data_IF_345497195136
#
_entry.id   IF_345497195136
#
_cell.length_a   1.000
_cell.length_b   1.000
_cell.length_c   1.000
_cell.angle_alpha   90.00
_cell.angle_beta   90.00
_cell.angle_gamma   90.00
#
_symmetry.space_group_name_H-M   'P 1'
#
loop_
_entity.id
_entity.type
_entity.pdbx_description
1 polymer ?
#
# COMPACT_ATOMS: atom_id res chain seq x y z
N UNK A 1 -88.34 -28.66 13.88
CA UNK A 1 -88.21 -30.20 13.40
C UNK A 1 -87.52 -30.16 12.58
N UNK A 2 -86.37 -30.96 12.44
CA UNK A 2 -85.83 -31.99 12.00
C UNK A 2 -85.35 -31.73 11.03
N UNK A 3 -84.05 -32.26 10.71
CA UNK A 3 -83.34 -33.57 10.45
C UNK A 3 -82.41 -33.48 10.02
N UNK A 4 -81.52 -34.47 10.33
CA UNK A 4 -79.85 -34.46 10.27
C UNK A 4 -79.93 -34.93 9.40
N UNK A 5 -78.97 -35.47 8.10
CA UNK A 5 -78.02 -36.11 7.67
C UNK A 5 -76.49 -35.94 7.63
N UNK A 6 -75.67 -37.35 7.97
CA UNK A 6 -74.48 -37.19 8.02
C UNK A 6 -74.03 -37.64 6.53
N UNK A 7 -73.36 -37.38 6.03
CA UNK A 7 -72.62 -38.47 5.20
C UNK A 7 -70.95 -38.47 5.43
N UNK A 8 -70.63 -39.79 6.23
CA UNK A 8 -68.49 -39.43 6.38
C UNK A 8 -68.44 -40.03 4.96
N UNK A 9 -66.98 -39.40 5.08
CA UNK A 9 -66.45 -39.92 3.46
C UNK A 9 -65.13 -39.59 3.92
N UNK A 10 -64.15 -40.93 3.40
CA UNK A 10 -62.98 -40.90 4.11
C UNK A 10 -61.70 -39.67 3.63
N UNK A 11 -61.19 -39.53 4.87
CA UNK A 11 -60.22 -38.44 4.96
C UNK A 11 -59.04 -39.32 3.96
N UNK A 12 -57.89 -38.58 3.10
CA UNK A 12 -56.80 -39.43 2.13
C UNK A 12 -55.98 -38.51 3.23
N UNK A 13 -55.35 -38.76 4.16
CA UNK A 13 -53.99 -38.15 4.45
C UNK A 13 -52.77 -38.23 4.24
N UNK A 14 -52.09 -37.24 3.22
CA UNK A 14 -50.96 -37.53 2.70
C UNK A 14 -50.43 -36.15 2.80
N UNK A 15 -49.96 -35.91 4.14
CA UNK A 15 -48.93 -34.92 4.53
C UNK A 15 -47.85 -35.07 4.66
N UNK A 16 -47.11 -34.52 3.20
CA UNK A 16 -45.57 -34.60 3.08
C UNK A 16 -44.93 -34.07 4.26
N UNK A 17 -43.83 -34.15 5.59
CA UNK A 17 -43.09 -33.53 6.16
C UNK A 17 -42.34 -32.25 5.41
N UNK A 18 -42.78 -31.41 5.55
CA UNK A 18 -41.74 -30.13 4.86
C UNK A 18 -40.74 -30.34 5.98
N UNK A 19 -39.72 -30.52 5.84
CA UNK A 19 -38.74 -30.48 6.34
C UNK A 19 -37.82 -29.41 6.39
N UNK A 20 -38.21 -27.86 7.15
CA UNK A 20 -37.80 -27.03 7.58
C UNK A 20 -36.16 -26.99 7.66
N UNK A 21 -35.68 -27.00 6.16
CA UNK A 21 -34.40 -26.92 6.66
C UNK A 21 -33.60 -25.36 7.36
N UNK A 22 -33.36 -25.57 8.36
CA UNK A 22 -32.81 -24.89 8.90
C UNK A 22 -31.65 -23.97 8.41
N UNK A 23 -32.04 -22.84 7.81
CA UNK A 23 -30.64 -21.86 7.24
C UNK A 23 -30.29 -21.31 8.22
N UNK A 24 -30.87 -21.34 9.44
CA UNK A 24 -29.91 -20.50 10.75
C UNK A 24 -28.57 -21.00 11.09
N UNK A 25 -27.96 -22.08 10.42
CA UNK A 25 -26.64 -22.80 11.00
C UNK A 25 -25.31 -22.02 11.20
N UNK A 26 -25.33 -21.35 9.44
CA UNK A 26 -23.97 -20.38 9.31
C UNK A 26 -23.30 -19.59 9.84
N UNK A 27 -24.30 -18.38 10.74
CA UNK A 27 -24.03 -17.26 11.32
C UNK A 27 -23.52 -17.87 12.79
N UNK A 28 -23.37 -18.40 13.41
CA UNK A 28 -23.09 -18.80 14.90
C UNK A 28 -21.58 -19.48 15.14
N UNK A 29 -20.87 -20.39 14.09
CA UNK A 29 -19.53 -20.46 14.77
C UNK A 29 -18.68 -18.83 14.29
N UNK A 30 -19.21 -18.35 13.39
CA UNK A 30 -18.34 -17.04 12.78
C UNK A 30 -18.67 -16.01 14.22
N UNK A 31 -19.57 -15.77 14.60
CA UNK A 31 -20.10 -15.18 15.52
C UNK A 31 -19.77 -15.21 16.95
N UNK A 32 -19.17 -16.55 17.18
CA UNK A 32 -18.36 -17.29 18.13
C UNK A 32 -17.64 -16.81 18.20
N UNK A 33 -16.60 -17.20 17.18
CA UNK A 33 -14.88 -16.74 16.92
C UNK A 33 -14.61 -15.84 17.43
N UNK A 34 -15.79 -14.52 16.29
CA UNK A 34 -15.48 -12.94 16.20
C UNK A 34 -15.23 -12.96 17.78
N UNK A 35 -16.53 -13.06 19.16
CA UNK A 35 -16.30 -12.67 19.98
C UNK A 35 -15.37 -13.44 21.35
N UNK A 36 -15.18 -14.33 20.81
CA UNK A 36 -13.78 -15.11 21.40
C UNK A 36 -12.41 -14.55 20.95
N UNK A 37 -12.16 -13.90 20.27
CA UNK A 37 -11.09 -12.91 19.44
C UNK A 37 -11.00 -11.88 20.18
N UNK A 38 -12.42 -11.12 19.78
CA UNK A 38 -12.29 -9.89 20.77
C UNK A 38 -12.58 -9.88 22.37
N UNK A 39 -12.58 -11.58 23.14
CA UNK A 39 -12.79 -11.41 24.73
C UNK A 39 -10.93 -11.66 24.56
N UNK A 40 -10.23 -12.09 23.94
CA UNK A 40 -8.63 -12.55 23.46
C UNK A 40 -7.80 -11.03 23.79
N UNK A 41 -8.69 -10.38 22.76
CA UNK A 41 -7.84 -8.55 22.67
C UNK A 41 -8.24 -8.26 24.24
N UNK A 42 -9.48 -8.03 24.53
CA UNK A 42 -9.10 -7.06 26.15
C UNK A 42 -8.63 -8.01 27.02
N UNK A 43 -8.24 -9.06 27.08
CA UNK A 43 -7.83 -9.91 27.96
C UNK A 43 -6.16 -9.69 28.29
N UNK A 44 -5.57 -9.82 26.56
CA UNK A 44 -4.15 -9.70 26.47
C UNK A 44 -3.88 -8.50 25.69
N UNK A 45 -4.15 -7.29 25.36
CA UNK A 45 -4.23 -6.23 24.62
C UNK A 45 -2.64 -6.21 24.01
N UNK A 46 -1.97 -6.48 25.02
CA UNK A 46 -0.49 -5.89 24.54
C UNK A 46 0.19 -7.03 23.46
N UNK A 47 -0.42 -8.66 23.70
CA UNK A 47 -0.02 -9.63 22.88
C UNK A 47 -1.06 -9.38 21.31
N UNK A 48 -2.14 -8.81 21.04
CA UNK A 48 -2.71 -9.04 20.07
C UNK A 48 -2.88 -7.45 19.37
N UNK A 49 -2.02 -6.95 20.02
CA UNK A 49 -1.97 -5.17 19.28
C UNK A 49 -0.88 -5.40 18.46
N UNK A 50 0.22 -5.67 18.33
CA UNK A 50 1.37 -6.08 17.24
C UNK A 50 0.67 -6.71 16.23
N UNK A 51 -0.07 -7.72 16.08
CA UNK A 51 -0.53 -8.76 15.37
C UNK A 51 -1.29 -7.67 14.68
N UNK A 52 -2.63 -7.04 15.38
CA UNK A 52 -3.51 -6.25 14.51
C UNK A 52 -2.67 -5.39 13.32
N UNK A 53 -1.46 -4.85 14.33
CA UNK A 53 -0.67 -3.98 13.12
C UNK A 53 0.21 -5.19 12.34
N UNK A 54 0.72 -5.79 12.30
CA UNK A 54 1.14 -7.08 11.14
C UNK A 54 -0.19 -7.29 10.27
N UNK A 55 -0.98 -7.19 10.60
CA UNK A 55 -2.79 -7.41 9.68
C UNK A 55 -2.67 -6.32 9.03
N UNK A 56 -2.40 -5.37 9.38
CA UNK A 56 -2.70 -4.09 8.14
C UNK A 56 -1.78 -3.79 7.25
N UNK A 57 -0.19 -4.61 7.82
CA UNK A 57 0.53 -4.31 6.91
C UNK A 57 0.52 -5.10 5.61
N UNK A 58 -0.16 -6.35 5.24
CA UNK A 58 -0.84 -6.77 4.54
C UNK A 58 -1.52 -6.11 3.25
N UNK A 59 -2.42 -5.12 4.07
CA UNK A 59 -3.17 -4.15 3.20
C UNK A 59 -1.83 -3.46 2.01
N UNK A 60 -0.82 -3.68 2.64
CA UNK A 60 -0.05 -3.15 1.15
C UNK A 60 0.24 -3.72 0.25
N UNK A 61 1.13 -3.89 -1.12
CA UNK A 61 1.48 -3.98 -2.24
C UNK A 61 2.76 -5.45 -1.30
N UNK A 62 2.97 -6.27 -1.80
CA UNK A 62 2.01 -6.89 -2.76
C UNK A 62 1.05 -7.88 -2.28
N UNK A 63 0.92 -7.64 -1.35
CA UNK A 63 -0.47 -8.68 -0.85
C UNK A 63 -2.01 -8.34 -1.53
N UNK A 64 -1.85 -6.45 -1.26
CA UNK A 64 -2.97 -5.40 -1.02
C UNK A 64 -4.04 -6.27 -0.42
N UNK A 65 -4.19 -6.41 0.65
CA UNK A 65 -5.08 -7.40 1.39
C UNK A 65 -5.91 -6.00 2.54
N UNK A 66 -6.33 -5.19 1.63
CA UNK A 66 -7.13 -3.80 2.25
C UNK A 66 -7.98 -4.33 3.67
N UNK A 67 -9.04 -4.95 3.38
CA UNK A 67 -10.02 -5.58 4.23
C UNK A 67 -8.90 -5.90 5.47
N UNK A 68 -7.98 -6.34 5.10
CA UNK A 68 -7.03 -6.67 5.91
C UNK A 68 -6.35 -5.48 7.82
N UNK A 69 -5.92 -4.46 6.51
CA UNK A 69 -5.71 -3.04 7.40
C UNK A 69 -6.66 -2.47 7.97
N UNK A 70 -8.11 -2.29 7.49
CA UNK A 70 -9.15 -1.60 8.12
C UNK A 70 -9.52 -2.52 9.50
N UNK A 71 -9.50 -4.37 9.49
CA UNK A 71 -9.58 -4.71 10.53
C UNK A 71 -8.61 -5.05 11.38
N UNK A 72 -7.50 -4.15 10.96
CA UNK A 72 -6.14 -3.66 11.96
C UNK A 72 -6.45 -2.77 12.65
N UNK A 73 -6.87 -1.70 12.06
CA UNK A 73 -7.27 -0.20 12.18
C UNK A 73 -8.82 -0.10 13.11
N UNK A 74 -9.59 -1.02 12.71
CA UNK A 74 -10.71 -1.11 13.63
C UNK A 74 -10.21 -1.95 14.76
N UNK A 75 -9.45 -2.68 15.23
CA UNK A 75 -9.29 -3.23 16.28
C UNK A 75 -8.59 -2.30 17.30
N UNK A 76 -7.36 -1.63 16.80
CA UNK A 76 -6.67 -0.73 17.64
C UNK A 76 -7.46 0.32 17.95
N UNK A 77 -8.52 0.80 17.09
CA UNK A 77 -9.81 1.65 17.69
C UNK A 77 -10.61 1.52 18.82
N UNK A 78 -11.41 0.31 18.60
CA UNK A 78 -11.68 -0.66 19.57
C UNK A 78 -10.85 -0.81 20.93
N UNK A 79 -9.56 -0.80 20.96
CA UNK A 79 -8.60 -1.14 22.31
C UNK A 79 -8.59 0.36 22.53
N UNK A 80 -8.22 1.28 22.18
CA UNK A 80 -8.00 2.59 22.11
C UNK A 80 -8.93 2.78 22.90
N UNK A 81 -10.71 2.97 22.57
CA UNK A 81 -11.87 3.47 23.28
C UNK A 81 -11.69 3.56 24.60
N UNK A 82 -11.38 1.72 25.08
CA UNK A 82 -10.97 0.90 26.32
C UNK A 82 -10.33 1.65 26.94
N UNK A 83 -8.89 2.32 26.52
CA UNK A 83 -8.06 2.57 27.04
C UNK A 83 -8.49 3.39 28.54
N UNK A 84 -7.73 3.09 29.69
CA UNK A 84 -8.23 3.60 30.62
C UNK A 84 -7.60 5.25 30.43
N UNK A 85 -6.38 5.03 30.34
CA UNK A 85 -5.54 6.79 30.47
C UNK A 85 -4.77 6.78 29.15
N UNK A 86 -4.43 8.16 28.96
CA UNK A 86 -3.61 8.31 27.39
C UNK A 86 -2.55 7.30 27.20
N UNK A 87 -1.59 7.40 28.23
CA UNK A 87 -0.30 6.35 28.41
C UNK A 87 -0.79 4.78 27.76
N UNK A 88 -2.04 4.63 28.09
CA UNK A 88 -2.18 2.96 27.37
C UNK A 88 -2.59 2.89 26.41
N UNK A 89 -3.33 3.94 25.83
CA UNK A 89 -3.62 4.48 24.63
C UNK A 89 -2.18 4.71 23.09
N UNK A 90 -1.51 5.20 23.91
CA UNK A 90 -0.17 5.62 23.23
C UNK A 90 0.42 4.03 23.36
N UNK A 91 0.62 3.42 24.29
CA UNK A 91 1.09 2.28 24.34
C UNK A 91 0.73 0.97 23.05
N UNK A 92 -0.59 1.09 23.44
CA UNK A 92 -1.27 0.26 21.87
C UNK A 92 -1.16 0.87 20.55
N UNK A 93 -0.80 2.14 20.64
CA UNK A 93 -0.34 2.84 18.75
C UNK A 93 0.57 2.26 18.86
N UNK A 94 1.85 2.52 19.71
CA UNK A 94 3.24 1.93 19.74
C UNK A 94 3.59 0.73 19.40
N UNK A 95 2.38 -0.56 20.21
CA UNK A 95 2.71 -1.84 19.62
C UNK A 95 2.05 -2.05 18.67
N UNK A 96 0.91 -1.50 17.91
CA UNK A 96 0.71 -1.85 16.34
C UNK A 96 1.28 -0.96 15.85
N UNK A 97 2.19 0.31 16.22
CA UNK A 97 3.33 0.57 14.59
C UNK A 97 3.87 -0.18 14.76
N UNK A 98 4.83 -0.89 15.79
CA UNK A 98 6.10 -1.63 16.00
C UNK A 98 5.37 -3.33 15.24
N UNK A 99 4.51 -3.81 15.19
CA UNK A 99 4.06 -4.73 14.15
C UNK A 99 3.69 -3.97 12.71
N UNK A 100 3.10 -2.91 12.54
CA UNK A 100 2.92 -2.35 10.76
C UNK A 100 4.36 -2.29 10.53
N UNK A 101 5.30 -1.88 10.67
CA UNK A 101 6.36 -1.57 10.53
C UNK A 101 7.47 -2.46 10.51
N UNK A 102 7.21 -3.60 11.37
CA UNK A 102 8.31 -4.45 10.96
C UNK A 102 8.15 -5.24 9.99
N UNK A 103 6.51 -5.19 9.91
CA UNK A 103 5.96 -6.30 8.59
C UNK A 103 6.24 -5.67 7.10
N UNK A 104 5.70 -4.36 7.49
CA UNK A 104 5.63 -3.77 6.21
C UNK A 104 6.76 -3.33 5.80
N UNK A 105 8.36 -3.35 6.51
CA UNK A 105 9.69 -2.42 6.00
C UNK A 105 10.49 -3.81 5.80
N UNK A 106 10.20 -4.98 5.75
CA UNK A 106 11.06 -6.24 5.92
C UNK A 106 11.84 -6.38 4.79
N UNK A 107 11.07 -6.10 3.85
CA UNK A 107 12.36 -5.22 2.51
C UNK A 107 13.25 -5.08 2.91
N UNK A 108 13.80 -3.84 4.08
CA UNK A 108 15.11 -3.46 4.46
C UNK A 108 15.98 -4.52 4.26
N UNK A 109 15.49 -5.88 5.27
CA UNK A 109 16.27 -6.72 5.55
C UNK A 109 17.13 -6.87 4.54
N UNK A 110 16.33 -7.33 2.96
CA UNK A 110 17.25 -7.79 1.64
C UNK A 110 17.86 -6.91 1.00
N UNK A 111 17.82 -5.56 1.48
CA UNK A 111 18.63 -4.37 0.74
C UNK A 111 19.92 -4.48 1.45
N UNK A 112 20.06 -4.63 3.13
CA UNK A 112 21.05 -5.05 3.94
C UNK A 112 22.62 -6.14 2.80
N UNK A 113 21.92 -6.70 2.24
CA UNK A 113 22.39 -8.02 1.38
C UNK A 113 23.16 -7.53 0.25
N UNK A 114 22.73 -6.74 -0.50
CA UNK A 114 22.94 -6.31 -1.77
C UNK A 114 23.95 -4.84 -1.48
N UNK A 115 23.85 -3.82 -0.74
CA UNK A 115 24.08 -2.80 -0.59
C UNK A 115 25.48 -2.75 0.12
N UNK A 116 25.57 -3.28 1.35
CA UNK A 116 26.38 -3.24 2.10
C UNK A 116 27.40 -4.43 2.28
N UNK A 117 27.07 -5.24 1.89
CA UNK A 117 27.65 -6.40 1.91
C UNK A 117 28.11 -6.61 3.49
N UNK A 118 26.52 -6.35 4.18
CA UNK A 118 26.58 -6.93 5.38
C UNK A 118 26.21 -8.03 6.29
N UNK A 119 26.51 -8.99 6.95
CA UNK A 119 25.82 -9.77 7.59
C UNK A 119 24.54 -9.78 7.57
N UNK A 120 23.51 -10.93 6.80
CA UNK A 120 22.00 -10.95 6.05
C UNK A 120 21.01 -11.09 7.91
N UNK A 121 21.87 -11.30 8.88
CA UNK A 121 21.13 -11.21 10.20
C UNK A 121 20.91 -9.68 11.08
N UNK A 122 22.11 -9.03 10.32
CA UNK A 122 22.02 -7.08 11.02
C UNK A 122 20.83 -6.91 10.34
N UNK A 123 20.59 -7.00 8.81
CA UNK A 123 19.47 -6.69 8.29
C UNK A 123 17.55 -7.00 8.90
N UNK A 124 17.96 -8.12 9.46
CA UNK A 124 17.01 -8.50 10.01
C UNK A 124 16.43 -8.17 11.71
N UNK A 125 17.86 -7.78 12.15
CA UNK A 125 17.68 -6.92 13.49
C UNK A 125 17.68 -5.22 12.98
N UNK A 126 18.10 -4.76 12.16
CA UNK A 126 17.72 -3.49 11.29
C UNK A 126 16.18 -2.49 11.73
N UNK A 127 15.59 -4.25 10.59
CA UNK A 127 14.39 -3.95 10.46
C UNK A 127 13.10 -3.34 12.13
N UNK A 128 13.38 -4.17 12.99
CA UNK A 128 12.54 -4.04 13.85
C UNK A 128 13.06 -2.95 14.93
N UNK A 129 14.63 -2.68 15.02
CA UNK A 129 15.09 -1.19 15.70
C UNK A 129 14.58 -0.17 14.73
N UNK A 130 14.51 -0.09 13.30
CA UNK A 130 13.79 0.91 12.91
C UNK A 130 12.49 1.02 13.31
N UNK A 131 11.43 -0.12 13.65
CA UNK A 131 10.34 -0.28 13.68
C UNK A 131 9.82 0.52 14.90
N UNK A 132 10.81 0.55 16.13
CA UNK A 132 10.89 0.63 17.74
C UNK A 132 10.79 2.23 17.69
N UNK A 133 11.46 3.12 16.44
CA UNK A 133 11.06 4.52 16.40
C UNK A 133 10.25 4.80 15.48
N UNK A 134 9.96 4.42 14.42
CA UNK A 134 8.66 4.27 13.83
C UNK A 134 7.34 4.52 14.42
N UNK A 135 7.37 3.57 14.88
CA UNK A 135 5.84 3.26 16.21
C UNK A 135 5.73 4.57 17.09
N UNK A 136 6.40 5.24 17.51
CA UNK A 136 6.31 6.29 17.91
C UNK A 136 4.98 7.14 17.00
N UNK A 137 4.88 7.12 15.84
CA UNK A 137 4.09 8.05 15.46
C UNK A 137 2.66 7.38 15.54
N UNK A 138 2.13 6.14 15.64
CA UNK A 138 1.22 6.12 15.50
C UNK A 138 1.03 5.77 17.20
N UNK A 139 1.46 5.95 17.96
CA UNK A 139 1.68 6.12 19.23
C UNK A 139 1.01 7.76 19.73
N UNK A 140 1.86 8.48 19.16
CA UNK A 140 1.53 9.80 19.10
C UNK A 140 -0.08 9.98 18.53
N UNK A 141 -0.43 9.29 17.67
CA UNK A 141 -1.41 9.53 17.15
C UNK A 141 -2.80 8.76 17.65
N UNK A 142 -2.55 8.21 18.97
CA UNK A 142 -3.18 7.39 19.60
C UNK A 142 -3.37 7.98 20.90
N UNK A 143 -2.32 8.74 21.29
CA UNK A 143 -2.49 9.69 22.32
C UNK A 143 -3.29 10.97 22.07
N UNK A 144 -3.52 11.29 20.94
CA UNK A 144 -4.22 12.60 20.55
C UNK A 144 -5.53 12.28 20.46
N UNK A 145 -5.63 11.20 19.67
CA UNK A 145 -7.01 10.54 19.43
C UNK A 145 -7.87 10.19 20.54
N UNK A 146 -7.23 9.53 21.59
CA UNK A 146 -7.83 8.95 22.94
C UNK A 146 -8.59 10.38 23.67
N UNK A 147 -8.02 11.65 23.32
CA UNK A 147 -8.54 12.67 23.91
C UNK A 147 -10.57 13.03 23.60
N UNK A 148 -10.84 12.49 22.26
CA UNK A 148 -11.71 12.63 21.50
C UNK A 148 -12.56 11.26 21.57
N UNK A 149 -11.98 10.28 22.84
CA UNK A 149 -12.87 9.33 23.46
C UNK A 149 -14.35 9.21 24.15
N UNK A 150 -14.80 10.81 24.28
CA UNK A 150 -16.57 10.83 24.80
C UNK A 150 -17.30 10.20 24.15
N UNK A 151 -17.41 10.02 22.58
CA UNK A 151 -18.01 9.34 21.40
C UNK A 151 -17.60 8.72 20.78
N UNK A 152 -18.00 7.78 20.07
CA UNK A 152 -17.13 6.48 19.25
C UNK A 152 -16.91 7.31 17.89
N UNK A 153 -17.46 8.52 17.01
CA UNK A 153 -16.92 9.07 16.13
C UNK A 153 -15.92 10.09 16.38
N UNK A 154 -16.31 11.11 17.34
CA UNK A 154 -15.35 11.71 17.71
C UNK A 154 -13.55 11.10 17.91
N UNK A 155 -13.76 9.96 18.65
CA UNK A 155 -12.48 9.24 18.72
C UNK A 155 -12.02 8.66 17.29
N UNK A 156 -12.86 8.69 16.54
CA UNK A 156 -12.54 7.68 14.58
C UNK A 156 -12.19 9.44 14.49
N UNK A 157 -12.75 10.68 14.50
CA UNK A 157 -12.30 11.81 13.83
C UNK A 157 -10.84 12.27 13.94
N UNK A 158 -11.08 12.00 15.23
CA UNK A 158 -9.94 12.67 16.57
C UNK A 158 -8.38 11.87 16.27
N UNK A 159 -8.47 10.35 16.10
CA UNK A 159 -7.65 9.34 15.88
C UNK A 159 -7.04 9.93 13.86
N UNK A 160 -7.98 10.26 13.75
CA UNK A 160 -8.04 9.80 11.84
C UNK A 160 -7.12 11.75 11.75
N UNK A 161 -7.29 12.56 12.20
CA UNK A 161 -6.92 14.09 12.24
C UNK A 161 -5.23 13.61 12.78
N UNK A 162 -5.17 13.38 13.96
CA UNK A 162 -3.98 13.01 15.00
C UNK A 162 -2.82 11.77 13.63
N UNK A 163 -3.52 11.40 13.16
CA UNK A 163 -2.95 10.19 12.09
C UNK A 163 -2.34 10.96 11.30
N UNK A 164 -2.73 12.07 10.63
CA UNK A 164 -2.81 12.65 9.39
C UNK A 164 -1.00 13.94 9.41
N UNK A 165 -1.60 14.23 10.87
CA UNK A 165 -0.50 15.05 11.78
C UNK A 165 0.78 14.38 11.95
N UNK A 166 0.52 13.11 12.35
CA UNK A 166 1.76 12.46 13.07
C UNK A 166 2.67 11.71 11.85
N UNK A 167 1.71 11.06 10.68
CA UNK A 167 2.41 10.42 9.46
C UNK A 167 3.13 11.91 8.56
N UNK A 168 2.37 12.84 8.50
CA UNK A 168 3.83 13.67 7.88
C UNK A 168 4.57 14.28 8.96
N UNK A 169 4.72 14.22 10.00
CA UNK A 169 5.48 14.61 10.94
C UNK A 169 6.96 13.55 10.31
N UNK A 170 6.21 12.41 10.37
CA UNK A 170 7.53 11.44 10.37
C UNK A 170 8.40 11.42 8.92
N UNK A 171 7.48 12.02 7.96
CA UNK A 171 8.18 12.46 6.79
C UNK A 171 8.99 13.39 6.95
N UNK A 172 9.44 14.31 8.20
CA UNK A 172 9.91 15.42 7.99
C UNK A 172 11.05 14.98 9.16
N UNK A 173 10.88 14.49 10.69
CA UNK A 173 11.60 14.06 11.70
C UNK A 173 12.79 13.41 11.29
N UNK A 174 13.99 13.98 11.56
CA UNK A 174 15.22 13.33 11.41
C UNK A 174 15.50 12.77 9.90
N UNK A 175 15.39 13.59 8.85
CA UNK A 175 15.70 13.27 7.35
C UNK A 175 14.49 12.99 7.16
N UNK A 176 13.27 12.38 7.78
CA UNK A 176 11.96 11.67 6.79
C UNK A 176 11.92 10.24 6.38
N UNK A 177 11.28 9.90 7.16
CA UNK A 177 11.53 8.36 6.54
C UNK A 177 9.20 8.04 5.80
N UNK A 178 9.41 8.96 4.57
CA UNK A 178 8.34 8.60 3.79
C UNK A 178 7.32 7.29 3.60
N UNK A 179 8.49 6.24 3.88
CA UNK A 179 7.75 5.06 3.49
C UNK A 179 6.65 4.39 3.88
N UNK A 180 5.87 3.47 3.63
CA UNK A 180 4.43 3.07 3.92
C UNK A 180 3.40 3.68 4.71
N UNK A 181 2.91 5.37 3.95
CA UNK A 181 1.82 6.11 3.96
C UNK A 181 0.83 5.36 4.45
N UNK A 182 -0.20 4.76 5.13
CA UNK A 182 -0.81 4.27 5.24
C UNK A 182 -2.53 4.46 4.20
N UNK A 183 -2.36 5.64 3.25
CA UNK A 183 -3.42 6.02 2.18
C UNK A 183 -2.89 4.78 0.94
N UNK A 184 -1.82 4.15 1.27
CA UNK A 184 -1.29 2.95 0.07
C UNK A 184 -2.03 2.57 0.22
N UNK A 185 -2.78 2.27 1.33
CA UNK A 185 -3.93 0.51 1.36
C UNK A 185 -4.68 1.34 0.35
N UNK A 186 -5.33 2.41 0.08
CA UNK A 186 -6.12 3.01 -1.14
C UNK A 186 -6.12 2.65 -2.17
N UNK A 187 -4.79 2.27 -2.88
CA UNK A 187 -4.72 2.04 -4.11
C UNK A 187 -5.72 0.49 -4.52
N UNK A 188 -6.07 0.94 -5.70
CA UNK A 188 -6.40 0.12 -6.62
C UNK A 188 -5.48 -0.98 -7.34
N UNK A 189 -6.08 -1.64 -8.68
CA UNK A 189 -5.37 -2.00 -9.60
C UNK A 189 -4.74 -1.54 -10.46
N UNK A 190 -3.56 -1.68 -11.43
CA UNK A 190 -3.30 -1.05 -12.17
C UNK A 190 -4.21 -0.38 -13.60
N UNK A 191 -5.12 -1.12 -13.37
CA UNK A 191 -6.43 -0.87 -14.24
C UNK A 191 -7.62 0.05 -13.95
N UNK A 192 -7.36 0.00 -12.04
CA UNK A 192 -8.04 0.92 -11.53
C UNK A 192 -7.79 1.49 -10.19
N UNK A 193 -8.01 2.73 -10.24
CA UNK A 193 -7.19 3.51 -9.37
C UNK A 193 -7.57 3.13 -7.27
N UNK A 194 -8.96 2.66 -7.56
CA UNK A 194 -9.56 2.55 -5.90
C UNK A 194 -9.93 3.63 -5.55
N UNK A 195 -9.82 4.05 -4.57
CA UNK A 195 -9.79 4.94 -3.50
C UNK A 195 -8.54 6.08 -3.98
N UNK A 196 -7.67 5.91 -4.65
CA UNK A 196 -6.73 6.21 -4.90
C UNK A 196 -6.79 7.65 -5.93
N UNK A 197 -7.96 7.51 -6.66
CA UNK A 197 -8.56 8.28 -7.62
C UNK A 197 -8.87 10.04 -6.85
N UNK A 198 -8.50 10.03 -5.34
CA UNK A 198 -9.17 11.19 -4.52
C UNK A 198 -7.83 11.66 -4.33
N UNK A 199 -6.68 10.93 -4.65
CA UNK A 199 -5.49 11.83 -4.13
C UNK A 199 -5.32 13.49 -4.99
N UNK A 200 -5.53 13.50 -6.17
CA UNK A 200 -5.53 14.88 -6.56
C UNK A 200 -6.41 15.82 -5.46
N UNK A 201 -7.17 15.30 -4.60
CA UNK A 201 -7.73 16.49 -3.59
C UNK A 201 -7.34 16.22 -2.49
N UNK A 202 -7.24 15.17 -1.56
CA UNK A 202 -6.64 14.73 -0.64
C UNK A 202 -5.63 14.87 -0.24
N UNK A 203 -4.57 14.32 -1.27
CA UNK A 203 -3.08 14.04 -0.88
C UNK A 203 -2.91 13.03 -0.16
N UNK A 204 -1.71 12.21 0.16
CA UNK A 204 -1.37 11.39 0.79
C UNK A 204 -1.82 11.15 1.57
N UNK A 205 -1.81 11.52 2.59
CA UNK A 205 -1.56 12.13 4.21
C UNK A 205 -3.25 12.41 4.69
N UNK A 206 -4.22 13.08 3.39
CA UNK A 206 -5.24 12.68 3.52
C UNK A 206 -6.16 11.66 3.17
N UNK A 207 -5.54 10.54 2.34
CA UNK A 207 -6.03 9.59 2.01
C UNK A 207 -5.35 8.27 2.90
N UNK A 208 -4.54 8.48 3.95
CA UNK A 208 -3.81 7.81 5.01
C UNK A 208 -5.46 8.08 6.20
N UNK A 209 -5.90 9.62 6.80
CA UNK A 209 -6.89 9.96 7.54
C UNK A 209 -8.01 9.13 6.80
N UNK A 210 -8.54 8.72 5.81
CA UNK A 210 -9.78 8.31 4.94
C UNK A 210 -9.51 7.15 5.36
N UNK A 211 -8.53 6.22 5.50
CA UNK A 211 -8.58 4.83 5.56
C UNK A 211 -8.75 4.57 7.05
N UNK A 212 -8.60 5.09 7.96
CA UNK A 212 -8.42 5.87 9.40
C UNK A 212 -9.85 5.60 9.82
N UNK A 213 -11.02 6.31 8.50
CA UNK A 213 -12.24 6.79 9.07
C UNK A 213 -13.04 5.42 8.88
N UNK A 214 -12.51 4.90 7.76
CA UNK A 214 -13.31 3.81 6.72
C UNK A 214 -12.80 2.94 8.15
N UNK A 215 -11.59 2.46 8.61
CA UNK A 215 -11.38 1.67 9.84
C UNK A 215 -12.21 1.50 11.04
N UNK A 216 -13.06 2.56 11.20
CA UNK A 216 -13.58 3.31 11.96
C UNK A 216 -14.71 3.22 11.66
N UNK A 217 -15.09 3.22 10.55
CA UNK A 217 -16.74 3.01 10.37
C UNK A 217 -16.87 1.34 10.41
N UNK A 218 -16.05 0.89 10.20
CA UNK A 218 -16.51 -0.92 10.34
C UNK A 218 -16.25 -1.42 12.06
N UNK A 219 -15.59 -0.91 12.92
CA UNK A 219 -15.56 -0.62 13.96
C UNK A 219 -17.23 -0.04 14.81
N UNK A 220 -17.42 1.02 13.97
CA UNK A 220 -18.68 2.00 14.21
C UNK A 220 -19.92 0.72 13.89
N UNK A 221 -19.86 -0.07 12.77
CA UNK A 221 -20.75 -1.28 12.40
C UNK A 221 -21.01 -2.08 13.09
N UNK A 222 -20.12 -2.68 13.60
CA UNK A 222 -19.89 -4.01 15.01
C UNK A 222 -20.63 -3.64 15.97
N UNK A 223 -20.99 -2.54 16.16
CA UNK A 223 -21.92 -1.79 17.35
C UNK A 223 -23.12 -2.24 17.29
N UNK A 224 -24.23 -2.29 18.44
CA UNK A 224 -25.40 -2.67 17.97
C UNK A 224 -26.23 -1.67 17.53
N UNK A 225 -26.09 -0.36 17.76
CA UNK A 225 -27.12 0.82 16.99
C UNK A 225 -25.91 0.85 15.75
N UNK A 226 -26.57 0.63 14.88
CA UNK A 226 -26.33 0.42 13.46
C UNK A 226 -26.85 1.29 12.72
N UNK A 227 -25.88 2.69 12.90
CA UNK A 227 -26.55 4.36 12.04
C UNK A 227 -26.26 3.78 10.80
N UNK A 228 -26.81 4.39 9.62
CA UNK A 228 -26.37 4.54 8.06
C UNK A 228 -25.65 5.04 7.83
N UNK A 229 -24.63 5.80 8.42
CA UNK A 229 -23.52 6.82 8.12
C UNK A 229 -22.47 5.51 8.44
N UNK A 230 -22.61 4.22 9.48
CA UNK A 230 -21.65 3.68 9.56
C UNK A 230 -21.77 2.64 8.55
N UNK A 231 -22.54 2.36 7.85
CA UNK A 231 -23.39 1.40 7.12
C UNK A 231 -22.66 1.58 5.44
N UNK A 232 -22.72 2.82 5.08
CA UNK A 232 -21.81 3.82 3.97
C UNK A 232 -20.69 3.18 4.57
N UNK A 233 -19.91 4.09 5.25
CA UNK A 233 -18.65 4.10 5.51
C UNK A 233 -18.09 2.26 5.38
N UNK A 234 -18.71 1.62 5.41
CA UNK A 234 -18.14 0.04 5.25
C UNK A 234 -18.60 -0.66 3.78
N UNK A 235 -19.40 0.39 2.98
CA UNK A 235 -19.93 -0.29 1.79
C UNK A 235 -19.06 0.70 0.86
N UNK A 236 -19.08 1.97 1.02
CA UNK A 236 -18.65 2.76 -0.02
C UNK A 236 -16.43 2.61 -0.58
N UNK A 237 -15.99 1.68 0.42
CA UNK A 237 -14.77 1.60 -0.22
C UNK A 237 -14.77 0.13 -1.13
N UNK A 238 -16.17 -0.51 -0.58
CA UNK A 238 -16.39 -1.90 -1.40
C UNK A 238 -16.83 -1.29 -2.93
N UNK A 239 -17.24 -0.60 -2.88
CA UNK A 239 -17.86 -0.04 -4.18
C UNK A 239 -16.91 0.59 -5.26
N UNK A 240 -15.71 1.48 -4.29
CA UNK A 240 -14.88 2.42 -5.16
C UNK A 240 -14.06 1.01 -5.83
N UNK A 241 -13.56 0.18 -4.73
CA UNK A 241 -12.67 -1.00 -5.37
C UNK A 241 -13.48 -1.60 -6.56
N UNK A 242 -14.59 -1.61 -6.35
CA UNK A 242 -15.35 -2.58 -7.56
C UNK A 242 -15.49 -1.72 -8.43
N UNK A 243 -15.84 -0.74 -8.67
CA UNK A 243 -16.41 0.57 -10.02
C UNK A 243 -15.00 0.59 -10.63
N UNK A 244 -15.78 0.30 -12.09
CA UNK A 244 -14.97 0.18 -13.11
C UNK A 244 -14.32 1.82 -12.92
N UNK A 245 -12.91 1.60 -12.93
CA UNK A 245 -12.38 3.20 -12.77
C UNK A 245 -12.79 3.98 -14.49
N UNK A 246 -12.62 5.44 -14.26
CA UNK A 246 -13.26 6.16 -15.64
C UNK A 246 -11.86 5.69 -16.48
N UNK A 247 -12.13 5.19 -17.17
CA UNK A 247 -11.14 4.76 -18.29
C UNK A 247 -10.12 5.66 -18.62
N UNK A 248 -8.96 5.62 -18.86
CA UNK A 248 -7.83 6.33 -19.06
C UNK A 248 -8.31 7.50 -20.43
N UNK A 249 -8.31 8.59 -20.20
CA UNK A 249 -8.77 9.39 -21.00
C UNK A 249 -8.75 9.43 -22.28
N UNK A 250 -9.05 9.33 -23.61
CA UNK A 250 -8.21 8.68 -24.68
C UNK A 250 -7.26 9.65 -25.01
N UNK A 251 -6.18 9.39 -25.04
CA UNK A 251 -4.85 10.03 -26.05
C UNK A 251 -5.55 11.21 -26.40
N UNK A 252 -5.48 12.12 -26.32
CA UNK A 252 -5.63 13.13 -27.01
C UNK A 252 -4.84 13.48 -28.41
N UNK A 253 -3.78 12.44 -28.38
CA UNK A 253 -2.25 12.73 -29.38
C UNK A 253 -1.85 14.43 -28.99
N UNK A 254 -2.42 15.41 -28.22
CA UNK A 254 -1.80 16.64 -28.09
C UNK A 254 -0.66 16.68 -27.04
N UNK A 255 -0.58 15.97 -26.45
CA UNK A 255 1.03 15.76 -25.34
C UNK A 255 1.81 15.22 -26.27
N UNK A 256 3.63 15.64 -25.02
CA UNK A 256 4.62 15.58 -25.82
C UNK A 256 4.53 13.99 -25.74
N UNK A 257 4.94 13.06 -26.72
CA UNK A 257 5.46 11.69 -26.59
C UNK A 257 6.21 11.09 -25.36
N UNK A 258 6.17 10.52 -25.00
CA UNK A 258 7.15 9.66 -24.00
C UNK A 258 7.37 8.37 -24.00
N UNK A 259 8.48 7.60 -23.61
CA UNK A 259 9.01 6.65 -23.47
C UNK A 259 9.80 6.25 -22.35
N UNK A 260 8.99 5.28 -21.27
CA UNK A 260 9.67 4.92 -19.94
C UNK A 260 10.16 3.70 -20.21
N UNK A 261 11.41 3.68 -19.89
CA UNK A 261 12.35 2.74 -20.60
C UNK A 261 12.55 1.63 -18.79
N UNK A 262 12.21 0.70 -19.00
CA UNK A 262 12.67 -0.27 -17.52
C UNK A 262 13.11 -1.75 -18.41
N UNK A 263 14.47 -1.55 -17.53
CA UNK A 263 15.74 -2.83 -18.60
C UNK A 263 15.46 -3.73 -17.67
N UNK A 264 14.29 -3.86 -16.01
CA UNK A 264 14.53 -4.85 -15.45
C UNK A 264 16.15 -5.73 -15.34
N UNK A 265 16.81 -4.36 -14.41
CA UNK A 265 18.25 -5.22 -13.78
C UNK A 265 18.13 -5.89 -13.17
N UNK A 266 18.98 -6.75 -12.30
CA UNK A 266 18.74 -7.35 -11.07
C UNK A 266 19.48 -6.71 -10.34
N UNK A 267 19.13 -6.48 -9.20
CA UNK A 267 19.99 -5.86 -7.95
C UNK A 267 21.68 -6.22 -8.06
N UNK A 268 21.33 -7.74 -7.84
CA UNK A 268 23.06 -8.31 -7.72
C UNK A 268 23.72 -8.15 -9.23
N UNK A 269 22.87 -7.45 -9.95
CA UNK A 269 24.34 -7.03 -11.32
C UNK A 269 24.22 -5.50 -11.66
N UNK A 270 23.74 -4.56 -10.71
CA UNK A 270 23.86 -3.18 -11.27
C UNK A 270 25.33 -2.83 -10.63
N UNK A 271 25.95 -3.31 -9.48
CA UNK A 271 27.00 -2.81 -9.43
C UNK A 271 28.43 -3.43 -9.78
N UNK A 272 28.14 -4.68 -10.64
CA UNK A 272 28.99 -5.56 -11.02
C UNK A 272 29.19 -4.68 -12.46
N UNK A 273 30.97 -4.36 -12.63
CA UNK A 273 31.18 -4.27 -14.11
C UNK A 273 30.98 -4.62 -15.15
N UNK A 274 31.17 -6.17 -14.63
CA UNK A 274 31.28 -7.34 -16.48
C UNK A 274 29.56 -6.81 -16.85
N UNK A 275 28.63 -6.83 -16.71
CA UNK A 275 27.33 -6.45 -16.82
C UNK A 275 26.92 -5.28 -17.35
N UNK A 276 28.13 -4.07 -17.16
CA UNK A 276 27.35 -2.83 -17.57
C UNK A 276 27.61 -2.60 -19.35
N UNK A 277 28.08 -3.00 -19.99
CA UNK A 277 27.84 -2.94 -21.52
C UNK A 277 26.21 -3.55 -21.42
N UNK A 278 26.07 -4.90 -21.17
CA UNK A 278 24.81 -5.43 -21.40
C UNK A 278 23.23 -4.63 -20.70
N UNK A 279 23.98 -4.09 -19.77
CA UNK A 279 22.84 -3.49 -19.08
C UNK A 279 22.22 -1.97 -20.05
N UNK A 280 23.27 -1.73 -20.51
CA UNK A 280 23.29 -0.47 -21.13
C UNK A 280 22.97 -0.57 -23.01
N UNK A 281 23.56 -1.42 -23.45
CA UNK A 281 22.75 -2.61 -24.91
C UNK A 281 21.31 -2.43 -24.74
N UNK A 282 21.07 -3.23 -23.36
CA UNK A 282 19.35 -3.36 -23.07
C UNK A 282 18.43 -2.60 -22.99
N UNK A 283 19.11 -1.45 -22.22
CA UNK A 283 18.54 0.29 -21.95
C UNK A 283 18.03 0.92 -23.22
N UNK A 284 19.52 0.81 -24.09
CA UNK A 284 19.60 1.45 -25.74
C UNK A 284 18.63 1.02 -26.49
N UNK A 285 18.25 -0.44 -26.61
CA UNK A 285 17.64 -1.04 -27.40
C UNK A 285 16.27 -0.75 -27.31
N UNK A 286 16.00 -0.81 -25.86
CA UNK A 286 13.92 -0.53 -25.33
C UNK A 286 13.87 0.89 -25.35
N UNK A 287 14.84 1.55 -25.86
CA UNK A 287 15.30 3.15 -25.76
C UNK A 287 14.89 3.45 -27.51
N UNK A 288 14.28 2.23 -28.40
CA UNK A 288 14.39 2.80 -29.72
C UNK A 288 13.24 3.09 -30.36
N UNK A 289 13.16 4.15 -30.85
CA UNK A 289 12.02 4.26 -31.49
C UNK A 289 10.62 3.58 -32.37
N UNK A 290 9.95 2.83 -31.80
CA UNK A 290 8.68 2.21 -32.74
C UNK A 290 8.05 3.02 -33.62
N UNK A 291 8.17 4.48 -33.73
CA UNK A 291 7.05 5.47 -34.46
C UNK A 291 8.38 7.00 -34.76
N UNK A 292 7.89 7.70 -35.63
CA UNK A 292 9.16 8.54 -35.94
C UNK A 292 8.01 9.69 -35.20
N UNK A 293 9.03 10.54 -35.35
CA UNK A 293 8.61 11.65 -34.08
C UNK A 293 9.34 12.21 -32.67
N UNK A 294 9.16 13.52 -32.81
CA UNK A 294 10.07 13.73 -30.92
C UNK A 294 9.09 13.04 -30.11
N UNK A 295 9.75 12.78 -29.00
CA UNK A 295 9.92 11.93 -28.02
C UNK A 295 10.89 11.76 -26.57
N UNK A 296 10.35 12.39 -25.73
CA UNK A 296 10.89 12.57 -24.19
C UNK A 296 11.08 10.92 -23.85
N UNK A 297 12.63 10.06 -24.19
CA UNK A 297 12.86 9.32 -23.31
C UNK A 297 13.57 9.12 -22.19
N UNK A 298 12.80 8.59 -20.88
CA UNK A 298 13.32 8.35 -19.36
C UNK A 298 14.06 7.15 -19.03
N UNK A 299 15.08 7.37 -18.20
CA UNK A 299 15.42 6.29 -17.74
C UNK A 299 15.78 5.95 -16.55
N UNK A 300 15.48 4.86 -15.57
CA UNK A 300 15.40 4.77 -14.86
C UNK A 300 16.92 5.88 -13.67
N UNK A 301 16.45 5.45 -12.69
CA UNK A 301 18.08 6.16 -11.59
C UNK A 301 19.21 5.70 -12.05
N UNK A 302 19.12 4.42 -12.25
CA UNK A 302 20.04 3.09 -12.51
C UNK A 302 20.45 2.94 -13.68
N UNK A 303 19.71 3.64 -14.84
CA UNK A 303 19.67 3.44 -16.19
C UNK A 303 21.07 3.42 -16.51
N UNK A 304 21.89 3.96 -16.47
CA UNK A 304 23.05 4.19 -16.41
C UNK A 304 24.16 4.19 -15.85
N UNK A 305 25.21 3.00 -16.02
CA UNK A 305 25.98 2.38 -14.92
C UNK A 305 27.10 3.18 -14.77
N UNK A 306 27.58 4.00 -15.41
CA UNK A 306 28.37 4.78 -15.42
C UNK A 306 28.38 6.02 -15.89
N UNK A 307 29.61 6.85 -15.51
CA UNK A 307 29.89 8.63 -15.66
C UNK A 307 29.73 8.66 -17.09
N UNK A 308 28.80 9.67 -17.37
CA UNK A 308 28.69 9.99 -18.73
C UNK A 308 29.47 11.77 -18.89
N UNK A 309 29.66 12.17 -18.18
CA UNK A 309 30.20 13.94 -18.34
C UNK A 309 31.92 13.26 -18.26
N UNK A 310 32.39 14.18 -19.12
CA UNK A 310 33.95 14.55 -18.64
C UNK A 310 33.72 16.00 -17.62
N UNK A 311 34.14 15.45 -16.39
CA UNK A 311 34.12 16.65 -15.26
C UNK A 311 34.64 15.74 -13.92
N UNK A 312 34.69 14.83 -14.10
CA UNK A 312 35.07 13.99 -12.70
C UNK A 312 36.57 13.55 -12.49
N UNK A 313 37.24 14.07 -11.32
CA UNK A 313 38.50 13.95 -11.41
C UNK A 313 39.06 12.27 -11.96
N UNK A 314 40.71 12.21 -12.71
CA UNK A 314 40.49 10.80 -12.76
C UNK A 314 40.67 9.65 -12.50
N UNK A 315 41.20 10.21 -11.07
CA UNK A 315 40.73 9.17 -9.77
C UNK A 315 39.47 8.55 -10.12
N UNK A 316 38.38 9.25 -9.79
CA UNK A 316 37.30 8.18 -9.96
C UNK A 316 36.87 8.04 -11.14
N UNK A 317 37.21 7.80 -12.34
CA UNK A 317 37.26 7.28 -13.38
C UNK A 317 38.16 5.72 -13.59
N UNK A 318 38.72 6.10 -12.72
CA UNK A 318 39.93 4.84 -12.31
C UNK A 318 39.44 3.68 -11.60
N UNK A 319 38.64 4.58 -10.76
CA UNK A 319 37.93 3.41 -9.61
C UNK A 319 36.67 2.80 -9.69
N UNK A 320 35.80 3.41 -10.51
CA UNK A 320 34.80 3.25 -11.22
C UNK A 320 35.02 2.37 -11.88
N UNK A 321 35.77 1.83 -12.64
CA UNK A 321 35.58 0.63 -13.62
C UNK A 321 35.35 1.15 -15.30
N UNK A 322 34.34 1.04 -15.71
CA UNK A 322 34.21 0.58 -16.94
C UNK A 322 34.52 2.34 -17.47
N UNK A 323 34.07 3.31 -17.15
CA UNK A 323 33.99 4.96 -17.48
C UNK A 323 35.32 5.22 -17.41
N UNK A 324 36.14 4.50 -16.77
CA UNK A 324 37.78 5.14 -17.02
C UNK A 324 38.31 4.71 -18.05
N UNK A 325 37.74 3.75 -18.93
CA UNK A 325 38.61 3.02 -19.94
C UNK A 325 38.32 4.26 -20.98
N UNK A 326 39.48 4.70 -21.68
CA UNK A 326 39.35 6.17 -22.76
C UNK A 326 38.96 5.50 -23.82
N UNK A 327 39.14 4.36 -24.01
CA UNK A 327 38.31 3.54 -25.22
C UNK A 327 36.88 3.66 -25.47
N UNK A 328 36.54 3.37 -24.46
CA UNK A 328 34.64 3.21 -24.02
C UNK A 328 34.10 4.48 -23.71
N UNK A 329 34.97 5.30 -23.37
CA UNK A 329 34.17 6.90 -23.34
C UNK A 329 34.18 7.49 -24.96
N UNK A 330 35.28 6.84 -25.39
CA UNK A 330 35.70 7.31 -27.28
C UNK A 330 34.31 6.45 -27.97
N UNK A 331 33.79 5.45 -27.82
CA UNK A 331 32.76 4.63 -28.46
C UNK A 331 31.64 5.11 -28.16
N UNK A 332 31.32 6.07 -26.89
CA UNK A 332 30.19 6.40 -26.78
C UNK A 332 30.04 7.84 -27.33
N UNK A 333 30.82 8.67 -27.29
CA UNK A 333 31.14 9.82 -27.92
C UNK A 333 30.82 9.70 -29.69
N UNK A 334 31.18 8.94 -30.31
CA UNK A 334 31.12 8.52 -31.62
C UNK A 334 30.17 7.95 -31.62
N UNK A 335 28.90 7.32 -30.90
CA UNK A 335 27.68 6.62 -30.97
C UNK A 335 26.63 7.77 -31.00
N UNK A 336 26.66 9.05 -30.34
CA UNK A 336 25.89 10.62 -29.73
C UNK A 336 26.32 11.20 -31.38
N UNK A 337 27.75 11.00 -32.39
CA UNK A 337 27.47 11.87 -32.95
C UNK A 337 27.41 11.24 -34.39
N UNK A 338 27.23 9.84 -34.52
CA UNK A 338 26.67 9.09 -35.46
C UNK A 338 25.11 9.58 -35.34
N UNK A 339 24.42 9.47 -34.14
CA UNK A 339 23.30 9.89 -33.97
C UNK A 339 22.88 11.45 -34.47
N UNK A 340 23.48 12.27 -33.65
CA UNK A 340 23.35 13.53 -34.15
C UNK A 340 23.17 14.19 -35.15
N UNK A 341 24.09 13.19 -36.58
CA UNK A 341 24.40 13.12 -37.86
C UNK A 341 23.09 12.69 -38.55
N UNK A 342 22.73 11.65 -37.84
CA UNK A 342 21.27 10.98 -38.64
C UNK A 342 19.94 12.07 -38.14
N UNK A 343 20.03 12.58 -36.92
CA UNK A 343 18.89 13.73 -36.85
C UNK A 343 18.76 14.86 -37.87
N UNK A 344 20.33 15.57 -38.57
CA UNK A 344 20.44 16.68 -38.88
C UNK A 344 20.13 15.75 -40.51
N UNK A 345 20.18 15.33 -40.75
CA UNK A 345 20.22 14.63 -42.18
C UNK A 345 18.61 14.57 -42.24
N UNK A 346 18.01 13.89 -41.61
CA UNK A 346 16.48 13.55 -41.58
C UNK A 346 15.72 14.99 -41.91
N UNK A 347 16.41 15.88 -41.11
CA UNK A 347 15.43 17.52 -41.39
C UNK A 347 15.91 18.08 -42.73
N UNK A 348 16.54 17.83 -43.10
CA UNK A 348 17.50 18.51 -44.62
C UNK A 348 17.07 18.08 -45.98
N UNK A 349 16.39 16.97 -45.89
CA UNK A 349 15.25 15.88 -46.89
C UNK A 349 14.44 16.58 -47.15
N UNK A 350 13.43 17.48 -46.26
CA UNK A 350 12.06 17.38 -46.50
C UNK A 350 12.12 19.02 -46.68
N UNK A 351 12.98 19.60 -47.70
CA UNK A 351 12.74 21.31 -48.21
C UNK A 351 12.47 20.92 -49.34
#
# INVERSE_FOLDING_TARGET
>A
RAGRLSHDGPALAGGWPMTSTSAAAGGKPLARALRAGAALAHRHPRLVVPLLGALAACGFQPLALWPAALVGLAGLLALIAAAPRARNAALLGWLWGLGHFTLGNNWIATAFTYQAKMPVWLGWLAVPTLSLYLALYPALAALLGWRFRTSRAGLVAGFAGAWIISEWLRGWVFTGFAWNPLGLVALGSFTRPGLAALAPWLGTYGLSGLVVVLGGGWWLATSRRIAPASVALAVVPLLAFVWPGAGAAPDSGAGPRFTLVQPNVAQSELDDPAHYEGQFLKTALLSEATQPGRRLVLWPESGVPDYLREGYPAYLYRATTFAADPAVARRRKRGRRYRRRRCRRATTDDG
#
